data_IF_607580862486
#
_entry.id   IF_607580862486
#
_cell.length_a   1.000
_cell.length_b   1.000
_cell.length_c   1.000
_cell.angle_alpha   90.00
_cell.angle_beta   90.00
_cell.angle_gamma   90.00
#
_symmetry.space_group_name_H-M   'P 1'
#
loop_
_entity.id
_entity.type
_entity.pdbx_description
1 polymer ?
#
# COMPACT_ATOMS: atom_id res chain seq x y z
N UNK A 1 -1.05 -14.20 -0.32
CA UNK A 1 -2.14 -13.60 -0.09
C UNK A 1 -2.08 -12.57 -1.32
N UNK A 2 -3.57 -12.09 -1.16
CA UNK A 2 -3.75 -10.92 -1.95
C UNK A 2 -4.05 -9.44 -1.08
N UNK A 3 -3.11 -8.33 -1.06
CA UNK A 3 -3.42 -7.09 -0.93
C UNK A 3 -4.09 -6.39 -1.83
N UNK A 4 -4.97 -5.37 -1.94
CA UNK A 4 -5.55 -4.29 -2.64
C UNK A 4 -5.74 -3.25 -1.84
N UNK A 5 -5.26 -2.03 -2.66
CA UNK A 5 -5.30 -0.70 -2.04
C UNK A 5 -5.38 0.63 -3.36
N UNK A 6 -6.18 1.47 -2.86
CA UNK A 6 -5.79 2.92 -3.78
C UNK A 6 -5.24 3.76 -3.18
N UNK A 7 -4.06 4.91 -4.31
CA UNK A 7 -3.40 6.16 -3.92
C UNK A 7 -4.34 6.61 -4.16
N UNK A 8 -4.91 8.34 -3.76
CA UNK A 8 -5.25 9.05 -4.43
C UNK A 8 -4.53 10.75 -3.66
N UNK A 9 -4.72 11.32 -5.22
CA UNK A 9 -4.52 13.26 -4.74
C UNK A 9 -5.13 13.66 -4.84
N UNK A 10 -5.81 13.87 -3.28
CA UNK A 10 -6.98 14.45 -3.29
C UNK A 10 -6.93 16.08 -2.75
N UNK A 11 -5.62 16.47 -2.43
CA UNK A 11 -5.24 17.57 -2.13
C UNK A 11 -4.54 18.24 -3.32
N UNK A 12 -4.52 17.87 -4.44
CA UNK A 12 -3.94 18.38 -5.41
C UNK A 12 -2.20 18.45 -5.53
N UNK A 13 -1.52 18.54 -4.47
CA UNK A 13 -0.27 18.81 -3.80
C UNK A 13 0.40 17.55 -4.06
N UNK A 14 0.17 16.66 -4.07
CA UNK A 14 0.54 15.11 -4.27
C UNK A 14 1.44 15.34 -5.40
N UNK A 15 2.65 14.08 -5.17
CA UNK A 15 3.35 14.16 -6.43
C UNK A 15 2.93 12.94 -7.01
N UNK A 16 3.60 12.26 -8.28
CA UNK A 16 3.12 11.49 -9.13
C UNK A 16 1.82 11.31 -9.26
N UNK A 17 0.72 11.06 -8.87
CA UNK A 17 -0.71 10.68 -9.00
C UNK A 17 -0.88 12.11 -9.70
N UNK A 18 -1.86 12.03 -10.99
CA UNK A 18 -2.16 13.42 -10.93
C UNK A 18 -3.33 13.97 -9.58
N UNK A 19 -4.13 15.08 -10.07
CA UNK A 19 -4.84 15.62 -9.13
C UNK A 19 -5.98 15.27 -9.39
N UNK A 20 -7.09 14.79 -8.27
CA UNK A 20 -8.30 14.18 -8.18
C UNK A 20 -8.37 13.04 -9.15
N UNK A 21 -7.33 12.05 -9.04
CA UNK A 21 -7.21 11.09 -9.60
C UNK A 21 -6.62 9.74 -8.95
N UNK A 22 -7.10 8.63 -9.29
CA UNK A 22 -6.47 7.14 -7.66
C UNK A 22 -5.95 6.32 -8.88
N UNK A 23 -4.82 5.83 -8.46
CA UNK A 23 -4.11 4.82 -8.91
C UNK A 23 -4.43 3.66 -7.84
N UNK A 24 -4.37 2.03 -8.13
CA UNK A 24 -4.65 0.92 -7.97
C UNK A 24 -3.78 0.63 -7.68
N UNK A 25 -3.31 -0.47 -6.32
CA UNK A 25 -1.78 -1.79 -6.23
C UNK A 25 -2.53 -2.38 -5.86
N UNK A 26 -2.52 -4.02 -6.85
CA UNK A 26 -3.12 -5.12 -6.36
C UNK A 26 -1.58 -6.03 -6.03
N UNK A 27 -1.51 -6.74 -5.41
CA UNK A 27 -0.17 -7.28 -5.11
C UNK A 27 -0.44 -8.61 -4.53
N UNK A 28 0.19 -9.41 -4.94
CA UNK A 28 0.88 -10.84 -4.55
C UNK A 28 1.47 -10.67 -3.41
N UNK A 29 1.44 -11.56 -2.42
CA UNK A 29 2.27 -11.31 -0.86
C UNK A 29 2.58 -12.79 -0.18
N UNK A 30 3.51 -13.65 -0.40
CA UNK A 30 3.58 -15.10 -0.10
C UNK A 30 3.82 -15.19 1.56
N UNK A 31 4.56 -14.20 2.32
CA UNK A 31 4.75 -14.46 3.54
C UNK A 31 4.96 -12.79 4.48
N UNK A 32 4.61 -12.79 5.64
CA UNK A 32 4.78 -11.61 6.64
C UNK A 32 5.59 -10.57 6.95
N UNK A 33 6.80 -10.98 5.69
CA UNK A 33 8.06 -10.27 5.66
C UNK A 33 7.80 -9.65 4.69
N UNK A 34 7.03 -10.01 3.31
CA UNK A 34 7.12 -9.10 1.94
C UNK A 34 6.08 -8.36 2.81
N UNK A 35 5.36 -8.47 3.19
CA UNK A 35 3.32 -7.89 3.77
C UNK A 35 4.05 -5.96 4.52
N UNK A 36 4.70 -7.12 5.70
CA UNK A 36 5.55 -5.63 6.29
C UNK A 36 6.73 -4.99 5.43
N UNK A 37 7.26 -5.43 4.36
CA UNK A 37 8.05 -4.63 3.74
C UNK A 37 7.05 -3.80 2.86
N UNK A 38 5.94 -4.13 2.32
CA UNK A 38 4.86 -3.39 1.61
C UNK A 38 3.79 -2.33 2.26
N UNK A 39 3.72 -2.60 3.25
CA UNK A 39 3.20 -1.43 4.45
C UNK A 39 4.73 -0.27 4.58
N UNK A 40 5.46 -0.68 4.66
CA UNK A 40 6.75 -0.06 4.59
C UNK A 40 6.97 0.92 3.71
N UNK A 41 6.93 0.56 2.48
CA UNK A 41 7.33 1.43 1.20
C UNK A 41 6.15 1.99 1.07
N UNK A 42 4.24 1.43 1.39
CA UNK A 42 3.52 2.00 0.87
C UNK A 42 3.27 3.23 1.81
N UNK A 43 3.73 3.70 3.42
CA UNK A 43 3.51 4.48 4.51
C UNK A 43 4.77 5.61 3.44
N UNK A 44 5.67 5.43 3.30
CA UNK A 44 6.93 5.98 2.65
C UNK A 44 6.48 6.91 1.43
N UNK A 45 5.72 5.92 0.55
CA UNK A 45 4.97 6.73 -0.80
C UNK A 45 4.08 7.85 -0.42
N UNK A 46 2.58 6.95 0.42
CA UNK A 46 1.74 8.11 0.83
C UNK A 46 2.29 9.47 1.66
N UNK A 47 3.69 9.48 2.43
CA UNK A 47 4.22 10.79 2.98
C UNK A 47 4.88 11.55 2.21
N UNK A 48 5.61 11.07 1.20
CA UNK A 48 6.61 11.97 0.12
C UNK A 48 5.60 12.26 -0.65
N UNK A 49 5.15 11.69 -1.52
CA UNK A 49 3.72 12.39 -2.35
C UNK A 49 2.07 12.94 -2.17
N UNK A 50 2.55 13.04 -0.36
CA UNK A 50 1.11 13.55 0.07
C UNK A 50 -0.44 12.83 -0.34
N UNK A 51 -0.33 11.23 -0.35
CA UNK A 51 -1.48 10.74 -1.24
C UNK A 51 -2.18 10.23 0.21
N UNK A 52 -3.79 9.76 0.02
CA UNK A 52 -4.11 9.56 0.84
C UNK A 52 -4.53 8.43 0.44
N UNK A 53 -4.65 6.94 1.44
CA UNK A 53 -4.48 5.81 1.07
C UNK A 53 -6.55 5.81 1.05
N UNK A 54 -6.37 4.90 0.08
CA UNK A 54 -7.94 4.25 0.13
C UNK A 54 -8.64 3.34 -0.20
N UNK A 55 -9.98 2.28 0.33
CA UNK A 55 -9.84 0.94 -0.06
C UNK A 55 -9.06 -0.28 -0.10
N UNK A 56 -8.57 -0.24 0.77
CA UNK A 56 -7.42 -1.09 1.07
C UNK A 56 -8.27 -2.68 1.62
N UNK A 57 -8.11 -3.57 0.78
CA UNK A 57 -8.61 -4.92 1.11
C UNK A 57 -7.24 -6.03 1.18
N UNK A 58 -7.50 -6.57 2.43
CA UNK A 58 -6.54 -7.13 2.43
C UNK A 58 -7.18 -9.10 2.18
N UNK A 59 -6.94 -9.68 1.17
CA UNK A 59 -7.59 -11.11 1.49
C UNK A 59 -6.59 -12.38 1.61
N UNK A 60 -6.68 -12.97 2.90
CA UNK A 60 -5.89 -14.11 3.44
C UNK A 60 -6.52 -15.12 4.26
N UNK A 61 -6.32 -16.36 3.44
CA UNK A 61 -7.14 -17.14 4.00
C UNK A 61 -7.05 -17.77 5.22
N UNK A 62 -6.18 -17.68 5.95
CA UNK A 62 -5.51 -18.15 7.31
C UNK A 62 -4.74 -17.11 8.26
N UNK A 63 -5.16 -16.12 8.40
CA UNK A 63 -4.60 -15.07 9.07
C UNK A 63 -5.05 -15.19 10.70
N UNK A 64 -3.55 -14.81 11.69
CA UNK A 64 -4.32 -14.35 13.35
C UNK A 64 -5.26 -13.05 13.18
N UNK A 65 -6.13 -12.58 14.17
CA UNK A 65 -6.47 -11.08 14.26
C UNK A 65 -5.11 -10.27 14.50
N UNK A 66 -4.60 -10.76 15.35
CA UNK A 66 -2.88 -10.17 15.45
C UNK A 66 -2.19 -9.80 14.50
N UNK A 67 -2.42 -10.59 13.56
CA UNK A 67 -1.71 -10.26 12.39
C UNK A 67 -1.91 -8.91 11.31
N UNK A 68 -3.55 -8.74 11.13
CA UNK A 68 -4.30 -7.71 10.70
C UNK A 68 -3.99 -6.23 11.19
N UNK A 69 -4.23 -6.75 12.61
CA UNK A 69 -4.01 -5.46 13.50
C UNK A 69 -2.59 -4.62 13.23
N UNK A 70 -1.43 -6.09 13.52
CA UNK A 70 -0.10 -5.53 13.39
C UNK A 70 -0.12 -4.38 12.15
N UNK A 71 -0.33 -5.03 10.86
CA UNK A 71 -0.43 -4.52 8.97
C UNK A 71 -1.26 -3.02 9.13
N UNK A 72 -2.56 -2.89 10.19
CA UNK A 72 -2.94 -1.79 9.82
C UNK A 72 -2.40 -0.88 11.08
N UNK A 73 -1.84 -1.31 12.06
CA UNK A 73 -1.28 -0.48 12.70
C UNK A 73 -0.40 0.23 12.55
N UNK A 74 0.52 -0.20 11.45
CA UNK A 74 1.57 0.63 11.14
C UNK A 74 1.49 1.49 10.52
N UNK A 75 0.32 1.20 9.76
CA UNK A 75 -0.14 2.91 9.24
C UNK A 75 -0.98 3.60 10.02
N UNK A 76 -0.56 4.27 11.00
CA UNK A 76 -1.56 5.50 11.67
C UNK A 76 -2.12 6.47 11.22
N UNK A 77 -2.27 6.13 9.60
CA UNK A 77 -2.64 7.13 8.96
C UNK A 77 -4.28 6.96 8.53
N UNK A 78 -4.98 8.34 8.26
CA UNK A 78 -6.57 7.75 7.78
C UNK A 78 -6.92 6.74 6.74
N UNK A 79 -7.17 5.53 6.36
CA UNK A 79 -8.02 5.20 5.44
C UNK A 79 -9.65 5.69 5.06
N UNK A 80 -9.33 6.07 4.03
CA UNK A 80 -11.15 6.42 3.12
C UNK A 80 -11.73 4.86 2.60
N UNK A 81 -13.22 4.58 2.73
CA UNK A 81 -13.27 3.50 1.83
C UNK A 81 -14.91 4.36 1.26
N UNK A 82 -14.44 4.42 0.31
CA UNK A 82 -15.54 5.25 -0.89
C UNK A 82 -15.65 4.16 -1.89
N UNK A 83 -16.46 3.64 -2.47
CA UNK A 83 -17.13 3.05 -3.40
C UNK A 83 -17.07 4.10 -4.63
N UNK A 84 -17.12 4.72 -4.86
CA UNK A 84 -16.89 5.76 -6.01
C UNK A 84 -15.98 6.28 -6.43
N UNK A 85 -14.83 5.74 -5.53
CA UNK A 85 -13.32 6.25 -6.55
C UNK A 85 -13.14 4.81 -7.38
N UNK A 86 -13.37 5.50 -8.69
CA UNK A 86 -12.56 4.39 -9.43
C UNK A 86 -11.07 5.17 -10.38
N UNK A 87 -10.19 3.88 -10.38
CA UNK A 87 -8.83 4.23 -10.66
C UNK A 87 -8.70 4.69 -12.00
N UNK A 88 -7.77 5.20 -12.03
CA UNK A 88 -7.57 5.40 -13.22
C UNK A 88 -6.07 4.51 -13.97
N UNK A 89 -5.33 3.97 -13.48
CA UNK A 89 -4.47 3.54 -13.44
C UNK A 89 -4.61 1.94 -12.66
N UNK A 90 -4.28 0.88 -12.69
CA UNK A 90 -3.91 -0.53 -12.02
C UNK A 90 -2.03 -1.20 -12.00
N UNK A 91 -1.85 -1.39 -10.96
CA UNK A 91 -0.91 -2.39 -11.15
C UNK A 91 -0.80 -3.38 -10.64
N UNK A 92 -0.29 -4.44 -11.05
CA UNK A 92 0.03 -6.34 -10.82
C UNK A 92 1.32 -5.97 -10.08
N UNK A 93 1.46 -6.88 -8.67
CA UNK A 93 2.62 -6.76 -8.36
C UNK A 93 2.85 -7.64 -7.66
N UNK A 94 3.90 -8.49 -8.12
CA UNK A 94 4.26 -9.74 -6.99
C UNK A 94 5.66 -8.98 -6.25
N UNK A 95 5.45 -9.36 -4.98
CA UNK A 95 6.17 -9.13 -3.93
C UNK A 95 7.67 -10.26 -4.11
N UNK A 96 8.36 -9.72 -4.57
CA UNK A 96 9.96 -10.52 -4.22
C UNK A 96 10.55 -10.61 -2.50
N UNK A 97 11.14 -11.68 -1.92
CA UNK A 97 11.62 -11.74 -0.87
C UNK A 97 12.97 -11.00 -1.06
N UNK A 98 13.38 -10.04 -1.73
CA UNK A 98 14.59 -10.32 -1.95
C UNK A 98 15.02 -8.94 -1.27
N UNK A 99 15.61 -8.97 -0.18
CA UNK A 99 16.47 -8.05 0.86
C UNK A 99 17.20 -7.99 0.21
N UNK A 100 17.34 -6.67 -0.86
CA UNK A 100 18.33 -5.84 -1.26
C UNK A 100 18.85 -5.39 -0.07
N UNK A 101 19.29 -5.74 0.84
CA UNK A 101 20.60 -5.41 1.92
C UNK A 101 21.02 -3.96 1.72
N UNK A 102 20.93 -3.08 2.16
CA UNK A 102 21.88 -1.88 1.95
C UNK A 102 23.18 -2.16 1.73
N UNK A 103 23.54 -2.23 0.57
CA UNK A 103 25.08 -2.34 0.03
C UNK A 103 25.46 -0.46 -0.72
N UNK A 104 25.28 0.22 0.87
CA UNK A 104 26.00 1.41 0.74
C UNK A 104 26.67 1.46 1.96
N UNK A 105 27.61 0.37 1.33
CA UNK A 105 29.06 0.69 2.56
C UNK A 105 30.30 -0.19 2.27
N UNK A 106 31.24 0.94 1.21
CA UNK A 106 32.40 1.32 1.18
C UNK A 106 32.67 2.93 0.21
#
# INVERSE_FOLDING_TARGET
MKITYMLVNLSGKGRRIPSGTAWQWIHHVEDELQMRSLFLKLKNKIRIDRLTLANLHIEQRNASEEFLEIATFAYKGQIIYDNTISPIRIFFVHEDSDEEIFRDSI
#
